data_IF_010018343929
#
_entry.id   IF_010018343929
#
_cell.length_a   1.000
_cell.length_b   1.000
_cell.length_c   1.000
_cell.angle_alpha   90.00
_cell.angle_beta   90.00
_cell.angle_gamma   90.00
#
_symmetry.space_group_name_H-M   'P 1'
#
loop_
_entity.id
_entity.type
_entity.pdbx_description
1 polymer ?
#
# COMPACT_ATOMS: atom_id res chain seq x y z
N UNK A 1 17.15 -4.90 -24.98
CA UNK A 1 16.22 -4.31 -23.87
C UNK A 1 15.56 -5.48 -23.69
N UNK A 2 15.52 -5.84 -22.24
CA UNK A 2 14.60 -6.75 -21.50
C UNK A 2 13.88 -6.23 -21.48
N UNK A 3 12.21 -6.66 -21.57
CA UNK A 3 11.02 -6.31 -21.49
C UNK A 3 11.25 -6.66 -19.68
N UNK A 4 10.97 -5.49 -18.88
CA UNK A 4 10.83 -5.75 -17.87
C UNK A 4 9.60 -5.71 -17.23
N UNK A 5 9.46 -6.84 -16.64
CA UNK A 5 7.93 -7.27 -16.14
C UNK A 5 7.35 -6.41 -15.35
N UNK A 6 6.02 -6.01 -15.57
CA UNK A 6 5.35 -5.11 -14.39
C UNK A 6 5.20 -5.95 -13.02
N UNK A 7 5.44 -5.21 -11.83
CA UNK A 7 4.83 -5.39 -10.93
C UNK A 7 3.61 -6.25 -10.37
N UNK A 8 2.21 -5.94 -11.26
CA UNK A 8 1.00 -6.33 -11.46
C UNK A 8 0.72 -7.56 -12.03
N UNK A 9 1.64 -7.91 -13.04
CA UNK A 9 2.02 -9.34 -13.31
C UNK A 9 2.64 -10.20 -12.36
N UNK A 10 3.76 -9.74 -11.86
CA UNK A 10 4.58 -11.02 -10.80
C UNK A 10 3.79 -10.79 -9.39
N UNK A 11 3.20 -9.73 -9.00
CA UNK A 11 2.12 -10.02 -7.94
C UNK A 11 1.16 -11.21 -8.06
N UNK A 12 0.21 -11.06 -9.73
CA UNK A 12 -0.69 -11.92 -9.81
C UNK A 12 -0.48 -13.09 -9.80
N UNK A 13 1.14 -13.18 -10.56
CA UNK A 13 1.53 -15.08 -11.18
C UNK A 13 1.92 -15.58 -9.20
N UNK A 14 2.42 -14.74 -8.59
CA UNK A 14 2.38 -15.01 -6.90
C UNK A 14 1.24 -15.54 -6.18
N UNK A 15 0.36 -14.52 -6.23
CA UNK A 15 -1.33 -14.90 -5.97
C UNK A 15 -1.65 -16.18 -6.57
N UNK A 16 -1.21 -16.43 -7.71
CA UNK A 16 -1.95 -18.05 -8.11
C UNK A 16 -1.04 -18.87 -8.03
N UNK A 17 0.08 -19.07 -7.30
CA UNK A 17 1.15 -20.02 -6.47
C UNK A 17 0.89 -20.45 -5.28
N UNK A 18 -0.09 -19.82 -4.81
CA UNK A 18 -0.75 -19.63 -3.24
C UNK A 18 -1.90 -20.71 -2.97
N UNK A 19 -1.99 -21.22 -2.05
CA UNK A 19 -3.08 -22.05 -1.70
C UNK A 19 -4.71 -21.71 -1.91
N UNK A 20 -5.45 -22.65 -2.38
CA UNK A 20 -6.35 -22.12 -2.96
C UNK A 20 -7.61 -21.04 -1.73
N UNK A 21 -7.51 -21.35 -0.40
CA UNK A 21 -7.23 -20.48 0.85
C UNK A 21 -6.92 -18.95 0.92
N UNK A 22 -5.39 -19.03 1.31
CA UNK A 22 -4.71 -18.12 1.26
C UNK A 22 -5.22 -16.83 -0.11
N UNK A 23 -4.78 -17.99 -1.48
CA UNK A 23 -5.53 -16.95 -2.86
C UNK A 23 -6.45 -16.22 -2.50
N UNK A 24 -7.73 -16.70 -2.17
CA UNK A 24 -9.40 -15.77 -1.72
C UNK A 24 -9.18 -14.69 -0.65
N UNK A 25 -8.07 -15.19 0.18
CA UNK A 25 -7.46 -14.06 1.09
C UNK A 25 -6.65 -12.98 0.37
N UNK A 26 -5.66 -13.43 -0.40
CA UNK A 26 -4.79 -12.31 -1.13
C UNK A 26 -5.76 -11.81 -1.80
N UNK A 27 -6.70 -11.91 -2.86
CA UNK A 27 -7.60 -11.72 -4.18
C UNK A 27 -8.45 -10.05 -3.23
N UNK A 28 -8.97 -10.86 -1.87
CA UNK A 28 -9.67 -9.42 -1.10
C UNK A 28 -9.02 -8.81 -0.64
N UNK A 29 -7.70 -9.33 -0.06
CA UNK A 29 -6.98 -8.32 0.79
C UNK A 29 -5.77 -7.39 -0.49
N UNK A 30 -5.23 -7.73 -1.16
CA UNK A 30 -5.15 -6.87 -2.38
C UNK A 30 -5.93 -6.44 -3.26
N UNK A 31 -5.44 -4.87 -3.54
CA UNK A 31 -6.45 -4.41 -4.49
C UNK A 31 -5.62 -4.90 -6.08
N UNK A 32 -6.12 -4.38 -7.13
CA UNK A 32 -5.93 -4.69 -8.83
C UNK A 32 -4.31 -3.44 -8.87
N UNK A 33 -4.54 -2.65 -8.32
CA UNK A 33 -3.36 -1.55 -8.24
C UNK A 33 -2.58 -2.01 -7.49
N UNK A 34 -1.13 -2.53 -7.33
CA UNK A 34 -0.02 -2.44 -6.44
C UNK A 34 0.71 -0.80 -6.00
N UNK A 35 -0.55 -0.17 -5.45
CA UNK A 35 -0.24 1.08 -5.49
C UNK A 35 1.39 1.20 -3.88
N UNK A 36 1.63 0.44 -3.40
CA UNK A 36 2.92 0.71 -2.38
C UNK A 36 3.61 -0.33 -2.54
N UNK A 37 3.60 -0.81 -3.68
CA UNK A 37 4.78 -1.26 -4.42
C UNK A 37 5.38 -0.35 -5.03
N UNK A 38 4.54 0.38 -6.34
CA UNK A 38 4.75 1.45 -7.23
C UNK A 38 5.58 2.25 -6.21
N UNK A 39 4.79 2.74 -5.08
CA UNK A 39 5.35 3.74 -4.32
C UNK A 39 7.13 3.60 -3.94
N UNK A 40 7.39 1.94 -3.71
CA UNK A 40 8.60 1.33 -3.51
C UNK A 40 9.28 2.02 -4.76
N UNK A 41 8.93 1.53 -6.16
CA UNK A 41 9.61 1.39 -7.04
C UNK A 41 10.04 2.57 -7.58
N UNK A 42 8.85 3.45 -7.44
CA UNK A 42 9.36 4.85 -7.85
C UNK A 42 10.54 5.67 -7.32
N UNK A 43 10.29 5.84 -5.41
CA UNK A 43 11.34 5.88 -4.57
C UNK A 43 12.48 5.46 -5.01
N UNK A 44 13.05 4.18 -5.44
CA UNK A 44 14.07 3.54 -5.70
C UNK A 44 14.80 4.13 -6.28
N UNK A 45 13.99 4.03 -8.01
CA UNK A 45 14.17 5.20 -9.10
C UNK A 45 14.76 6.70 -9.15
N UNK A 46 14.28 7.03 -8.11
CA UNK A 46 13.82 8.50 -7.60
C UNK A 46 15.51 8.58 -6.88
N UNK A 47 16.07 7.83 -6.17
CA UNK A 47 16.70 7.77 -5.29
C UNK A 47 18.35 6.97 -6.09
N UNK A 48 18.09 7.15 -7.51
CA UNK A 48 19.58 6.60 -8.61
C UNK A 48 19.46 4.90 -8.42
N UNK A 49 18.34 4.21 -7.89
CA UNK A 49 18.80 2.69 -8.16
C UNK A 49 18.38 2.37 -9.56
N UNK A 50 19.07 2.05 -10.59
CA UNK A 50 19.22 1.58 -12.01
C UNK A 50 18.16 0.35 -11.74
N UNK A 51 18.49 -0.42 -11.21
CA UNK A 51 18.00 -2.24 -11.14
C UNK A 51 16.61 -2.12 -10.96
N UNK A 52 15.51 -2.86 -11.46
CA UNK A 52 14.15 -2.89 -11.50
C UNK A 52 13.78 -3.71 -9.69
N UNK A 53 13.27 -2.71 -9.10
CA UNK A 53 12.89 -3.57 -7.31
C UNK A 53 11.53 -3.91 -7.41
N UNK A 54 11.40 -5.13 -8.46
CA UNK A 54 10.08 -5.88 -7.98
C UNK A 54 9.56 -6.95 -7.30
N UNK A 55 11.02 -7.57 -7.07
CA UNK A 55 10.69 -8.31 -5.76
C UNK A 55 10.45 -7.71 -4.13
N UNK A 56 11.57 -6.19 -4.28
CA UNK A 56 10.96 -5.72 -2.76
C UNK A 56 9.75 -4.93 -2.74
N UNK A 57 8.74 -4.13 -4.27
CA UNK A 57 7.78 -3.74 -4.31
C UNK A 57 6.96 -5.03 -4.20
N UNK A 58 7.02 -6.11 -4.46
CA UNK A 58 5.56 -7.46 -4.63
C UNK A 58 5.91 -7.31 -3.19
N UNK A 59 7.11 -7.39 -2.33
CA UNK A 59 7.31 -8.02 -0.83
C UNK A 59 6.22 -7.16 -0.32
N UNK A 60 6.26 -5.84 -0.43
CA UNK A 60 5.27 -4.40 0.20
C UNK A 60 4.23 -4.78 0.34
N UNK A 61 3.61 -5.39 -1.18
CA UNK A 61 2.20 -5.64 -1.15
C UNK A 61 1.74 -6.84 -0.21
N UNK A 62 2.77 -7.51 -0.38
CA UNK A 62 2.10 -8.89 0.84
C UNK A 62 2.15 -8.43 2.27
N UNK A 63 3.00 -7.26 2.73
CA UNK A 63 3.13 -6.76 3.91
C UNK A 63 1.92 -6.22 4.63
N UNK A 64 1.47 -5.27 3.25
CA UNK A 64 -0.05 -4.93 3.40
C UNK A 64 -0.87 -5.98 3.64
N UNK A 65 -1.16 -6.46 2.81
CA UNK A 65 -2.24 -7.79 2.75
C UNK A 65 -1.82 -8.37 3.89
N UNK A 66 -0.79 -8.76 4.71
CA UNK A 66 -0.23 -9.08 5.98
C UNK A 66 -1.01 -8.27 7.27
N UNK A 67 -1.03 -7.31 7.01
CA UNK A 67 -1.48 -6.41 7.93
C UNK A 67 -3.11 -6.13 8.11
N UNK A 68 -3.41 -6.25 6.79
CA UNK A 68 -5.21 -5.97 6.60
C UNK A 68 -5.87 -7.68 7.12
N UNK A 69 -5.06 -8.36 7.13
CA UNK A 69 -5.53 -10.06 7.76
C UNK A 69 -5.50 -9.63 9.43
N UNK A 70 -4.97 -9.26 9.96
CA UNK A 70 -4.43 -9.01 11.29
C UNK A 70 -5.66 -7.92 11.86
N UNK A 71 -5.79 -7.00 11.17
CA UNK A 71 -6.76 -5.58 11.23
C UNK A 71 -8.16 -6.81 11.49
N UNK A 72 -8.16 -7.53 10.02
CA UNK A 72 -9.72 -8.35 10.21
C UNK A 72 -9.87 -9.35 11.21
N UNK A 73 -8.74 -9.91 12.34
CA UNK A 73 -9.08 -10.88 12.98
C UNK A 73 -9.48 -10.41 14.15
N UNK A 74 -9.22 -9.00 14.19
CA UNK A 74 -9.43 -8.33 15.53
C UNK A 74 -10.81 -7.37 15.47
N UNK A 75 -11.08 -7.26 14.09
CA UNK A 75 -12.65 -6.73 13.90
C UNK A 75 -13.37 -7.59 14.23
N UNK A 76 -14.82 -7.24 14.64
CA UNK A 76 -15.77 -8.41 14.50
C UNK A 76 -15.42 -8.84 12.99
N UNK A 77 -15.66 -10.72 12.62
CA UNK A 77 -15.90 -10.73 11.62
C UNK A 77 -17.51 -10.44 10.71
N UNK A 78 -17.43 -9.17 10.13
CA UNK A 78 -18.24 -9.12 9.06
C UNK A 78 -18.97 -9.69 8.35
N UNK A 79 -20.02 -10.20 7.60
CA UNK A 79 -20.45 -11.38 6.80
C UNK A 79 -19.69 -10.88 5.55
N UNK A 80 -18.70 -9.96 5.28
CA UNK A 80 -18.13 -9.95 4.00
C UNK A 80 -16.76 -10.18 4.06
N UNK A 81 -15.99 -10.87 5.18
CA UNK A 81 -14.96 -11.77 5.23
C UNK A 81 -14.62 -13.04 4.12
N UNK A 82 -13.60 -13.02 3.59
CA UNK A 82 -13.17 -14.24 2.20
C UNK A 82 -13.22 -15.59 3.05
N UNK A 83 -13.19 -15.61 4.13
CA UNK A 83 -12.74 -16.79 5.24
C UNK A 83 -12.82 -16.80 7.00
N UNK A 84 -12.58 -17.39 7.58
CA UNK A 84 -12.87 -17.77 9.10
C UNK A 84 -11.51 -17.01 9.41
N UNK A 85 -11.50 -17.15 10.86
CA UNK A 85 -10.72 -16.68 11.37
C UNK A 85 -9.12 -17.17 11.30
N UNK A 86 -9.02 -18.34 11.41
CA UNK A 86 -8.01 -19.61 11.34
C UNK A 86 -7.22 -19.45 9.76
N UNK A 87 -8.29 -19.08 9.20
CA UNK A 87 -7.82 -19.26 7.47
C UNK A 87 -6.81 -17.34 7.37
N UNK A 88 -7.64 -16.83 8.00
CA UNK A 88 -6.93 -15.73 8.06
C UNK A 88 -5.59 -15.37 8.36
N UNK A 89 -5.86 -15.63 9.85
CA UNK A 89 -4.32 -16.22 10.30
C UNK A 89 -3.32 -16.75 9.92
N UNK A 90 -3.74 -17.49 9.13
CA UNK A 90 -2.35 -18.79 8.27
C UNK A 90 -2.13 -17.84 6.76
N UNK A 91 -3.03 -17.21 6.14
CA UNK A 91 -2.98 -16.25 5.60
C UNK A 91 -1.79 -15.21 5.43
N UNK A 92 -2.40 -14.43 6.70
CA UNK A 92 -1.26 -13.25 7.03
C UNK A 92 -0.03 -14.33 7.33
N UNK A 93 0.32 -15.37 8.01
CA UNK A 93 1.49 -15.52 8.40
C UNK A 93 2.36 -16.23 6.90
N UNK A 94 1.55 -16.26 5.74
CA UNK A 94 2.35 -17.30 4.87
C UNK A 94 2.54 -15.57 3.91
N UNK A 95 1.51 -14.78 4.34
CA UNK A 95 2.07 -13.52 3.38
C UNK A 95 3.34 -12.84 3.80
N UNK A 96 3.51 -12.79 5.60
CA UNK A 96 4.71 -11.95 5.84
C UNK A 96 6.13 -12.95 5.31
N UNK A 97 6.04 -14.60 5.39
CA UNK A 97 6.70 -15.48 5.20
C UNK A 97 6.88 -15.39 3.90
N UNK A 98 6.17 -14.81 2.91
CA UNK A 98 6.97 -14.04 1.44
C UNK A 98 7.34 -13.38 1.61
N UNK A 99 7.30 -12.40 2.06
CA UNK A 99 8.09 -11.07 2.24
C UNK A 99 9.37 -11.61 2.81
N UNK A 100 9.93 -12.64 3.66
CA UNK A 100 11.08 -12.88 4.10
C UNK A 100 11.76 -13.78 2.86
N UNK A 101 10.92 -14.58 2.20
CA UNK A 101 11.48 -15.19 1.50
C UNK A 101 12.22 -14.28 -0.07
N UNK A 102 11.34 -12.92 -0.22
CA UNK A 102 11.62 -12.30 -1.61
C UNK A 102 13.07 -11.30 -0.76
N UNK A 103 12.90 -11.00 0.18
CA UNK A 103 14.33 -10.23 1.22
C UNK A 103 15.65 -10.97 0.99
N UNK A 104 15.28 -12.51 1.74
CA UNK A 104 16.45 -13.34 1.37
C UNK A 104 17.09 -14.07 0.14
N UNK A 105 16.35 -13.62 -0.91
CA UNK A 105 16.81 -13.83 -2.53
C UNK A 105 18.09 -12.85 -3.08
N UNK A 106 17.72 -11.74 -2.36
CA UNK A 106 18.55 -10.40 -2.73
C UNK A 106 19.91 -10.72 -2.17
N UNK A 107 20.43 -11.73 -2.36
CA UNK A 107 21.68 -12.34 -1.82
C UNK A 107 23.12 -11.41 -1.91
N UNK A 108 22.33 -10.64 -3.03
CA UNK A 108 23.82 -10.16 -3.76
C UNK A 108 23.94 -8.59 -2.86
N UNK A 109 23.11 -8.27 -1.81
CA UNK A 109 22.64 -6.82 -1.15
C UNK A 109 22.89 -7.12 0.29
N UNK A 110 23.93 -7.72 0.99
CA UNK A 110 23.98 -8.05 2.29
C UNK A 110 22.80 -6.54 2.99
N UNK A 111 22.76 -5.58 3.06
CA UNK A 111 22.20 -4.39 3.50
C UNK A 111 20.67 -4.41 3.32
N UNK A 112 20.38 -4.86 2.25
CA UNK A 112 19.11 -5.83 2.01
C UNK A 112 18.30 -6.25 3.27
N UNK A 113 19.10 -7.40 3.19
CA UNK A 113 19.02 -8.39 4.43
C UNK A 113 19.42 -7.91 5.71
N UNK A 114 20.40 -7.11 6.49
CA UNK A 114 20.20 -6.34 7.37
C UNK A 114 20.01 -5.45 8.20
N UNK A 115 18.97 -4.93 7.34
CA UNK A 115 18.32 -3.80 7.25
C UNK A 115 16.72 -3.87 7.11
N UNK A 116 16.66 -4.24 5.89
CA UNK A 116 15.04 -4.76 5.15
C UNK A 116 14.44 -5.68 6.56
N UNK A 117 14.87 -6.79 6.74
CA UNK A 117 14.55 -7.66 7.44
C UNK A 117 14.17 -6.96 8.80
N UNK A 118 14.93 -6.34 9.62
CA UNK A 118 14.61 -5.38 11.11
C UNK A 118 13.22 -3.86 10.48
N UNK A 119 13.67 -4.30 9.47
CA UNK A 119 11.92 -2.79 8.86
C UNK A 119 11.06 -3.87 8.93
N UNK A 120 11.02 -4.47 8.19
CA UNK A 120 9.71 -5.26 8.25
C UNK A 120 9.12 -6.15 9.78
N UNK A 121 10.36 -6.37 10.75
CA UNK A 121 9.84 -6.76 11.80
C UNK A 121 9.21 -5.56 12.57
N UNK A 122 9.90 -4.51 12.26
CA UNK A 122 9.34 -3.20 13.38
C UNK A 122 8.32 -2.71 12.70
N UNK A 123 7.63 -3.10 11.77
CA UNK A 123 6.68 -2.51 11.17
C UNK A 123 5.60 -3.67 11.55
N UNK A 124 5.65 -4.68 11.34
CA UNK A 124 4.57 -5.76 11.72
C UNK A 124 4.56 -5.87 13.34
N UNK A 125 5.56 -5.80 14.40
CA UNK A 125 5.21 -4.93 15.71
C UNK A 125 4.44 -4.06 15.79
N UNK A 126 4.59 -2.72 15.19
CA UNK A 126 3.95 -1.52 15.49
C UNK A 126 2.11 -2.02 14.72
N UNK A 127 2.44 -2.84 13.54
CA UNK A 127 0.79 -3.04 13.44
C UNK A 127 0.33 -4.03 14.58
N UNK A 128 0.84 -5.27 15.19
CA UNK A 128 0.37 -6.06 16.34
C UNK A 128 0.25 -5.26 17.87
N UNK A 129 0.92 -4.06 17.76
CA UNK A 129 1.21 -3.19 18.83
C UNK A 129 0.15 -2.49 18.89
N UNK A 130 -0.12 -1.22 18.05
CA UNK A 130 -0.85 -0.22 17.55
C UNK A 130 -2.18 -0.60 17.85
N UNK A 131 -2.92 -1.71 17.74
CA UNK A 131 -4.43 -2.30 17.98
C UNK A 131 -4.82 -1.87 19.12
N UNK A 132 -4.95 -1.13 19.59
CA UNK A 132 -5.44 -0.60 21.30
C UNK A 132 -6.50 0.59 20.47
N UNK A 133 -6.79 1.15 19.60
CA UNK A 133 -7.95 2.08 19.54
C UNK A 133 -9.01 1.50 18.32
N UNK A 134 -10.27 1.68 18.58
CA UNK A 134 -11.11 0.68 17.52
C UNK A 134 -11.22 1.62 16.12
N UNK A 135 -10.97 2.51 15.81
CA UNK A 135 -10.88 3.00 14.64
C UNK A 135 -9.87 3.50 13.65
N UNK A 136 -8.46 3.19 13.92
CA UNK A 136 -7.48 3.72 13.47
C UNK A 136 -6.96 2.13 12.39
N UNK A 137 -7.09 1.59 12.27
CA UNK A 137 -6.80 0.53 12.16
C UNK A 137 -6.29 -0.07 10.59
N UNK A 138 -7.12 0.20 10.03
CA UNK A 138 -6.42 0.37 8.30
C UNK A 138 -5.79 1.52 8.04
N UNK A 139 -6.11 2.52 8.58
CA UNK A 139 -4.67 3.94 8.32
C UNK A 139 -3.67 3.19 9.19
N UNK A 140 -3.08 2.86 9.97
CA UNK A 140 -1.94 2.34 10.84
C UNK A 140 -1.25 1.17 10.23
N UNK A 141 -2.16 0.11 9.55
CA UNK A 141 -1.61 -0.88 8.21
C UNK A 141 -0.85 0.27 7.06
N UNK A 142 -1.72 0.96 6.32
CA UNK A 142 -1.03 2.03 4.94
C UNK A 142 -0.03 2.93 5.86
N UNK A 143 0.08 3.93 6.71
CA UNK A 143 1.26 3.90 7.39
C UNK A 143 2.18 3.18 7.66
N UNK A 144 1.96 2.26 8.11
CA UNK A 144 3.79 1.08 8.47
C UNK A 144 3.84 1.00 7.02
N UNK A 145 2.93 0.63 6.27
CA UNK A 145 3.59 0.21 4.80
C UNK A 145 3.57 1.38 3.79
N UNK A 146 3.52 2.14 3.56
CA UNK A 146 4.14 3.27 3.48
C UNK A 146 5.61 3.81 3.82
N UNK A 147 5.74 3.52 4.66
CA UNK A 147 6.66 3.78 5.99
C UNK A 147 7.77 2.79 5.42
N UNK A 148 7.15 1.45 5.59
CA UNK A 148 8.35 -0.14 4.73
C UNK A 148 8.45 0.52 3.54
N UNK A 149 7.61 0.84 2.46
CA UNK A 149 8.04 0.68 1.07
C UNK A 149 9.35 2.24 0.67
N UNK A 150 9.27 3.45 1.66
CA UNK A 150 10.38 4.18 1.13
C UNK A 150 11.44 3.98 2.13
N UNK A 151 11.14 3.42 3.10
CA UNK A 151 12.95 2.56 3.49
C UNK A 151 13.58 1.46 3.19
N UNK A 152 12.55 0.74 2.65
CA UNK A 152 12.89 -0.59 1.76
C UNK A 152 13.89 0.77 -0.13
N UNK A 153 13.07 1.73 -0.13
CA UNK A 153 13.71 2.26 -1.21
C UNK A 153 14.40 2.75 -0.92
N UNK A 154 14.91 3.36 0.38
CA UNK A 154 16.59 4.34 0.86
C UNK A 154 17.19 3.08 1.27
N UNK A 155 17.05 2.00 1.46
CA UNK A 155 18.37 0.60 1.58
C UNK A 155 18.86 0.00 0.40
N UNK A 156 17.83 0.14 -0.65
CA UNK A 156 18.51 -0.41 -1.82
C UNK A 156 18.90 0.59 -2.62
N UNK A 157 19.00 1.63 -2.09
CA UNK A 157 19.68 3.17 -2.81
C UNK A 157 21.03 3.32 -2.09
N UNK A 158 21.04 2.40 -0.87
CA UNK A 158 22.15 2.44 0.11
C UNK A 158 22.27 3.42 0.93
N UNK A 159 21.26 3.87 1.98
CA UNK A 159 20.62 5.03 2.51
C UNK A 159 21.40 4.31 4.05
N UNK A 160 22.53 4.67 4.67
CA UNK A 160 22.83 4.33 6.36
C UNK A 160 21.23 4.28 6.84
N UNK A 161 20.75 3.13 7.44
CA UNK A 161 19.49 3.29 8.40
C UNK A 161 19.81 4.28 9.57
N UNK A 162 21.06 4.64 10.03
CA UNK A 162 20.89 5.39 11.32
C UNK A 162 21.28 6.80 11.36
N UNK A 163 20.84 7.39 9.56
CA UNK A 163 20.55 8.62 9.97
C UNK A 163 19.50 9.22 9.17
N UNK A 164 19.42 10.30 9.49
CA UNK A 164 18.07 11.18 9.58
C UNK A 164 17.38 11.11 7.85
N UNK A 165 18.53 10.96 7.11
CA UNK A 165 17.84 10.87 5.97
C UNK A 165 16.88 9.64 5.48
N UNK A 166 17.12 8.56 6.14
CA UNK A 166 16.38 7.24 6.53
C UNK A 166 15.18 7.40 7.16
N UNK A 167 15.22 8.30 8.86
CA UNK A 167 14.26 8.47 9.01
C UNK A 167 12.98 9.45 8.53
N UNK A 168 13.43 10.54 7.61
CA UNK A 168 12.74 11.02 7.04
C UNK A 168 12.00 10.61 6.12
N UNK A 169 12.52 9.32 5.48
CA UNK A 169 12.04 8.40 4.42
C UNK A 169 11.29 7.64 4.68
N UNK A 170 11.35 7.13 6.18
CA UNK A 170 10.11 6.34 7.02
C UNK A 170 8.92 7.68 7.39
N UNK A 171 8.86 8.75 7.97
CA UNK A 171 8.14 9.62 8.06
C UNK A 171 7.44 9.90 6.82
N UNK A 172 7.79 10.90 6.00
CA UNK A 172 7.12 10.67 4.29
C UNK A 172 6.39 9.61 3.88
N UNK A 173 7.28 8.12 4.16
CA UNK A 173 6.50 7.41 3.88
C UNK A 173 5.28 6.78 4.60
N UNK A 174 5.12 7.01 5.57
CA UNK A 174 4.07 6.77 6.61
C UNK A 174 2.61 7.75 6.10
N UNK A 175 3.26 9.18 5.94
CA UNK A 175 1.85 10.20 5.37
C UNK A 175 1.46 10.06 4.32
N UNK A 176 2.37 9.50 2.97
CA UNK A 176 1.99 8.94 1.60
C UNK A 176 0.92 7.44 1.55
N UNK A 177 1.38 6.88 2.63
CA UNK A 177 0.66 5.61 3.19
C UNK A 177 -1.08 5.95 3.40
N UNK A 178 -1.23 7.10 4.31
CA UNK A 178 -2.31 7.30 4.67
C UNK A 178 -2.93 8.06 3.55
N UNK A 179 -2.45 9.07 3.14
CA UNK A 179 -2.63 9.42 1.90
C UNK A 179 -3.08 8.44 0.89
N UNK A 180 -2.50 7.17 0.62
CA UNK A 180 -3.24 6.60 -0.83
C UNK A 180 -4.45 5.67 -0.05
N UNK A 181 -4.26 5.26 1.30
CA UNK A 181 -5.49 4.54 1.83
C UNK A 181 -6.46 5.37 1.55
N UNK A 182 -6.61 6.85 1.53
CA UNK A 182 -7.79 7.78 1.50
C UNK A 182 -8.21 7.65 -0.14
N UNK A 183 -6.98 7.50 -1.30
CA UNK A 183 -7.42 7.96 -2.57
C UNK A 183 -8.14 6.34 -3.15
N UNK A 184 -7.83 4.89 -2.19
CA UNK A 184 -8.46 4.00 -2.62
C UNK A 184 -10.48 4.33 -2.60
N UNK A 185 -10.86 3.42 -3.26
CA UNK A 185 -12.20 3.53 -3.27
C UNK A 185 -12.21 2.55 -1.65
N UNK A 186 -13.26 2.88 -1.08
CA UNK A 186 -13.56 1.82 0.20
C UNK A 186 -13.94 0.27 -0.62
N UNK A 187 -13.31 -0.48 0.27
CA UNK A 187 -13.02 -2.26 -0.81
C UNK A 187 -14.45 -2.79 -1.09
N UNK A 188 -15.32 -2.14 -0.30
CA UNK A 188 -16.41 -2.58 -0.27
C UNK A 188 -18.02 -1.82 -1.26
N UNK A 189 -17.40 -0.79 -1.86
CA UNK A 189 -18.41 0.07 -2.96
C UNK A 189 -18.75 -0.69 -4.02
N UNK A 190 -17.59 -1.53 -4.62
CA UNK A 190 -18.09 -2.34 -5.57
C UNK A 190 -18.92 -3.47 -5.31
N UNK A 191 -18.58 -4.30 -4.20
CA UNK A 191 -19.40 -5.10 -3.70
C UNK A 191 -20.93 -4.85 -2.99
N UNK A 192 -21.01 -3.80 -2.40
CA UNK A 192 -22.13 -3.41 -2.05
C UNK A 192 -23.14 -2.69 -3.59
N UNK A 193 -22.63 -2.23 -4.11
CA UNK A 193 -23.62 -2.16 -5.49
C UNK A 193 -23.92 -3.46 -6.33
N UNK A 194 -22.75 -4.35 -6.24
CA UNK A 194 -23.85 -5.63 -6.74
C UNK A 194 -24.92 -6.21 -6.00
N UNK A 195 -24.75 -5.93 -4.70
CA UNK A 195 -25.91 -6.65 -3.69
C UNK A 195 -27.40 -5.51 -3.70
N UNK A 196 -27.14 -4.60 -3.37
CA UNK A 196 -28.25 -2.88 -3.70
C UNK A 196 -28.54 -3.38 -4.99
N UNK A 197 -28.33 -3.79 -5.86
CA UNK A 197 -29.03 -3.95 -7.41
C UNK A 197 -30.13 -4.87 -7.57
N UNK A 198 -30.87 -5.52 -6.32
CA UNK A 198 -31.98 -5.54 -6.01
C UNK A 198 -32.93 -5.34 -5.83
N UNK A 199 -33.10 -3.96 -5.31
CA UNK A 199 -33.98 -3.30 -4.61
C UNK A 199 -34.66 -1.51 -5.14
N UNK A 200 -35.75 -1.71 -5.94
CA UNK A 200 -36.22 -0.37 -6.80
C UNK A 200 -36.17 0.70 -6.01
N UNK A 201 -35.51 1.55 -5.96
CA UNK A 201 -35.46 3.07 -5.17
C UNK A 201 -34.69 4.74 -6.49
N UNK A 202 -35.82 5.46 -5.78
CA UNK A 202 -35.69 6.64 -7.19
C UNK A 202 -35.00 7.30 -7.03
N UNK A 203 -34.37 8.40 -8.30
CA UNK A 203 -33.44 9.59 -8.84
C UNK A 203 -33.34 10.71 -7.19
N UNK A 204 -32.06 10.72 -7.21
CA UNK A 204 -31.17 12.06 -6.68
C UNK A 204 -30.19 12.61 -7.54
N UNK A 205 -30.43 13.08 -8.52
CA UNK A 205 -29.46 14.00 -9.14
C UNK A 205 -28.55 14.59 -8.31
N UNK A 206 -27.10 14.69 -8.50
CA UNK A 206 -26.15 15.92 -7.96
C UNK A 206 -24.54 15.34 -8.55
N UNK A 207 -24.30 16.03 -9.61
CA UNK A 207 -22.95 15.90 -10.05
C UNK A 207 -22.26 17.26 -9.95
N UNK A 208 -20.90 17.19 -9.71
CA UNK A 208 -19.55 17.73 -9.43
C UNK A 208 -19.41 19.24 -8.60
N UNK A 209 -18.55 19.21 -8.15
CA UNK A 209 -17.96 20.00 -7.23
C UNK A 209 -16.36 19.85 -6.54
N UNK A 210 -15.28 19.73 -6.78
CA UNK A 210 -13.94 20.14 -6.09
C UNK A 210 -13.73 19.30 -5.15
N UNK A 211 -12.69 18.00 -5.11
CA UNK A 211 -11.79 18.45 -3.98
C UNK A 211 -11.40 19.21 -2.71
N UNK A 212 -11.32 20.50 -3.23
CA UNK A 212 -11.37 21.86 -2.70
C UNK A 212 -12.22 21.90 -1.55
N UNK A 213 -12.56 21.55 -0.20
CA UNK A 213 -13.54 21.75 0.83
C UNK A 213 -14.63 20.68 1.65
N UNK A 214 -13.84 19.85 1.22
CA UNK A 214 -14.12 18.45 2.15
C UNK A 214 -12.89 17.96 2.87
N UNK A 215 -13.30 17.56 4.28
CA UNK A 215 -13.08 17.10 5.27
C UNK A 215 -11.85 16.21 4.80
N UNK A 216 -12.09 15.11 3.99
CA UNK A 216 -11.25 14.53 3.39
C UNK A 216 -9.95 14.94 2.37
N UNK A 217 -10.36 15.84 1.30
CA UNK A 217 -9.49 16.59 1.13
C UNK A 217 -8.45 17.44 1.46
N UNK A 218 -8.66 17.74 2.02
CA UNK A 218 -8.11 18.59 3.16
C UNK A 218 -6.80 17.68 3.87
N UNK A 219 -7.37 16.82 4.50
CA UNK A 219 -6.91 15.31 4.76
C UNK A 219 -5.64 15.05 4.06
N UNK A 220 -6.27 15.00 3.22
CA UNK A 220 -5.26 14.25 1.78
C UNK A 220 -4.00 15.41 2.11
N UNK A 221 -4.27 16.47 1.15
CA UNK A 221 -3.65 17.29 1.20
C UNK A 221 -2.43 18.00 2.30
N UNK A 222 -3.00 17.99 3.81
CA UNK A 222 -1.76 18.09 4.87
C UNK A 222 -1.47 17.07 4.56
N UNK A 223 -1.15 15.63 4.50
CA UNK A 223 -0.34 14.82 4.35
C UNK A 223 0.42 14.87 3.37
N UNK A 224 0.22 15.39 2.16
CA UNK A 224 0.88 15.23 1.34
C UNK A 224 2.40 16.89 1.19
N UNK A 225 1.57 17.76 2.29
CA UNK A 225 2.74 18.51 2.58
C UNK A 225 3.42 18.27 3.36
N UNK A 226 2.81 17.27 4.73
CA UNK A 226 3.57 17.06 5.74
C UNK A 226 4.74 16.05 5.36
N UNK A 227 4.46 15.46 4.30
CA UNK A 227 5.55 14.19 3.35
C UNK A 227 6.38 15.30 2.76
N UNK A 228 5.92 15.89 1.74
CA UNK A 228 6.70 16.90 0.94
C UNK A 228 8.24 17.92 2.10
N UNK A 229 7.72 18.21 2.78
CA UNK A 229 8.40 18.78 3.71
C UNK A 229 9.45 17.98 4.13
N UNK A 230 9.57 16.69 4.56
CA UNK A 230 10.44 15.94 4.98
C UNK A 230 11.03 15.51 3.57
N UNK A 231 10.65 15.27 2.69
CA UNK A 231 11.39 14.45 1.26
C UNK A 231 12.43 15.45 0.34
N UNK A 232 11.63 17.07 0.47
CA UNK A 232 12.46 17.98 -0.18
C UNK A 232 13.97 17.94 0.62
N UNK A 233 14.38 17.77 1.88
CA UNK A 233 15.52 17.44 2.60
C UNK A 233 16.23 16.26 2.08
N UNK A 234 15.81 15.01 1.37
CA UNK A 234 16.24 13.96 1.19
C UNK A 234 16.74 13.60 0.03
N UNK A 235 15.81 14.28 -0.88
CA UNK A 235 15.87 14.48 -2.35
C UNK A 235 15.14 15.31 -2.83
N UNK A 236 14.76 16.40 -3.59
CA UNK A 236 13.88 17.25 -4.62
C UNK A 236 13.42 16.32 -5.93
N UNK A 237 14.23 15.57 -6.34
CA UNK A 237 13.71 14.62 -7.49
C UNK A 237 12.89 13.76 -7.26
N UNK A 238 13.38 13.19 -5.98
CA UNK A 238 11.83 12.41 -5.09
C UNK A 238 10.95 13.31 -4.78
N UNK A 239 10.47 13.91 -4.76
CA UNK A 239 9.80 15.27 -3.75
C UNK A 239 8.87 15.45 -5.36
N UNK A 240 9.97 15.68 -6.48
CA UNK A 240 9.10 15.90 -7.58
C UNK A 240 8.27 14.92 -8.17
N UNK A 241 9.44 13.55 -8.17
CA UNK A 241 8.08 12.53 -8.91
C UNK A 241 7.19 12.12 -7.95
N UNK A 242 6.92 12.18 -6.81
CA UNK A 242 5.78 11.76 -6.05
C UNK A 242 4.88 12.51 -6.10
N UNK A 243 5.15 13.79 -6.42
CA UNK A 243 3.77 15.18 -6.70
C UNK A 243 3.09 14.17 -7.93
N UNK A 244 4.04 14.02 -8.97
CA UNK A 244 3.68 13.80 -10.15
C UNK A 244 2.59 12.54 -9.99
N UNK A 245 3.37 11.51 -8.99
CA UNK A 245 2.51 10.60 -8.95
C UNK A 245 1.17 10.34 -8.23
N UNK A 246 0.78 10.89 -7.47
CA UNK A 246 0.06 11.95 -6.58
C UNK A 246 -1.19 12.26 -8.06
N UNK A 247 -0.35 13.38 -8.34
CA UNK A 247 -1.34 14.09 -9.22
C UNK A 247 -2.53 13.20 -10.49
N UNK A 248 -1.28 12.21 -10.89
CA UNK A 248 -2.03 11.50 -12.15
C UNK A 248 -2.90 10.64 -11.36
N UNK A 249 -2.66 10.05 -10.23
CA UNK A 249 -3.88 9.43 -9.37
C UNK A 249 -4.95 9.78 -9.12
N UNK A 250 -5.06 11.20 -8.58
CA UNK A 250 -6.11 12.13 -8.17
C UNK A 250 -7.22 12.26 -9.88
N UNK A 251 -6.32 12.29 -10.84
CA UNK A 251 -6.78 12.69 -11.81
C UNK A 251 -7.95 11.59 -12.55
N UNK A 252 -6.92 9.96 -12.16
CA UNK A 252 -8.00 9.27 -12.75
C UNK A 252 -9.06 8.78 -11.33
N UNK A 253 -9.04 9.13 -10.48
CA UNK A 253 -10.10 9.17 -9.38
C UNK A 253 -11.40 9.63 -9.63
N UNK A 254 -10.91 10.93 -10.36
CA UNK A 254 -11.98 12.00 -10.83
C UNK A 254 -12.74 11.53 -12.61
N UNK A 255 -12.28 11.09 -13.12
CA UNK A 255 -12.28 10.16 -14.30
C UNK A 255 -13.15 9.31 -14.08
N UNK A 256 -13.20 8.31 -13.31
CA UNK A 256 -13.97 6.96 -13.06
C UNK A 256 -15.57 7.26 -12.87
N UNK A 257 -15.97 8.89 -13.10
CA UNK A 257 -17.06 9.08 -12.51
C UNK A 257 -18.12 9.45 -13.71
N UNK A 258 -17.88 8.75 -15.12
CA UNK A 258 -18.13 9.60 -16.13
C UNK A 258 -19.15 8.22 -16.68
N UNK A 259 -20.26 8.29 -16.93
CA UNK A 259 -21.57 7.67 -17.18
C UNK A 259 -21.33 6.76 -18.11
N UNK A 260 -21.52 4.91 -18.16
CA UNK A 260 -22.76 4.30 -19.09
C UNK A 260 -23.84 4.18 -18.65
N UNK A 261 -24.82 5.08 -19.66
CA UNK A 261 -26.12 4.90 -19.58
C UNK A 261 -26.59 4.74 -21.14
N UNK A 262 -26.33 3.37 -21.81
CA UNK A 262 -27.82 3.56 -22.83
C UNK A 262 -29.07 2.96 -22.26
#
# INVERSE_FOLDING_TARGET
MVSEEPISTKLQARIQQLQPETRRVATWAMPPAPLFGELCSLTAGALGVEQPVIDPAVSVEFFRAFGLTRVSLLSQPTSQHPADASALLLAGDQFLSICFEQFTRHKDHPTTLMTGVPTLVSAAQLIGIRHSAETLHETVVAAETGSLALALAGVLAGIDPSTDKYTQLQQAGSHLGIALASLQPEPNAAVSQAAANKQPQPHRTALVGSLSGTDSGDRISNRLMAAEDHLVSVSPTLASALADFFDQRSMNSSQGIVRDNP
#
